data_IF_759720611863
#
_entry.id   IF_759720611863
#
_cell.length_a   1.000
_cell.length_b   1.000
_cell.length_c   1.000
_cell.angle_alpha   90.00
_cell.angle_beta   90.00
_cell.angle_gamma   90.00
#
_symmetry.space_group_name_H-M   'P 1'
#
loop_
_entity.id
_entity.type
_entity.pdbx_description
1 polymer ?
#
# COMPACT_ATOMS: atom_id res chain seq x y z
N UNK A 1 -24.67 -76.45 83.88
CA UNK A 1 -24.66 -76.26 83.26
C UNK A 1 -24.54 -74.93 82.13
N UNK A 2 -23.88 -74.81 80.94
CA UNK A 2 -23.19 -73.24 80.75
C UNK A 2 -24.17 -73.16 79.40
N UNK A 3 -24.43 -72.07 79.72
CA UNK A 3 -24.83 -71.17 78.71
C UNK A 3 -23.95 -70.09 77.71
N UNK A 4 -23.29 -70.33 76.59
CA UNK A 4 -23.82 -69.75 75.43
C UNK A 4 -23.62 -70.71 73.93
N UNK A 5 -23.30 -70.32 73.00
CA UNK A 5 -23.34 -68.56 72.41
C UNK A 5 -24.52 -68.24 71.48
N UNK A 6 -25.35 -67.49 71.84
CA UNK A 6 -26.05 -66.50 70.31
C UNK A 6 -24.63 -66.09 69.35
N UNK A 7 -24.47 -67.05 68.64
CA UNK A 7 -23.75 -66.83 67.13
C UNK A 7 -24.62 -66.00 66.77
N UNK A 8 -24.25 -64.43 66.66
CA UNK A 8 -25.04 -63.73 65.70
C UNK A 8 -25.29 -63.88 64.45
N UNK A 9 -26.08 -64.41 64.00
CA UNK A 9 -26.66 -64.99 62.45
C UNK A 9 -26.97 -63.42 62.80
N UNK A 10 -25.89 -62.52 61.24
CA UNK A 10 -26.54 -61.90 60.93
C UNK A 10 -27.91 -62.25 60.14
N UNK A 11 -29.00 -61.19 60.41
CA UNK A 11 -30.13 -61.59 60.05
C UNK A 11 -30.55 -61.56 58.27
N UNK A 12 -29.79 -61.15 57.82
CA UNK A 12 -29.66 -61.18 56.25
C UNK A 12 -28.90 -62.11 55.29
N UNK A 13 -28.31 -63.32 56.10
CA UNK A 13 -27.35 -64.91 55.41
C UNK A 13 -26.68 -64.12 54.53
N UNK A 14 -26.05 -62.69 54.85
CA UNK A 14 -24.65 -61.64 54.14
C UNK A 14 -23.58 -62.18 55.38
N UNK A 15 -22.79 -62.77 54.21
CA UNK A 15 -21.72 -63.49 54.41
C UNK A 15 -20.48 -62.66 54.16
N UNK A 16 -19.35 -62.00 54.83
CA UNK A 16 -17.88 -61.43 54.72
C UNK A 16 -17.78 -61.54 53.27
N UNK A 17 -17.63 -62.69 52.68
CA UNK A 17 -17.24 -62.68 51.00
C UNK A 17 -18.56 -61.86 50.45
N UNK A 18 -19.59 -61.66 50.76
CA UNK A 18 -20.44 -60.68 49.71
C UNK A 18 -20.06 -59.13 50.12
N UNK A 19 -19.91 -58.59 51.02
CA UNK A 19 -19.37 -57.15 51.69
C UNK A 19 -18.24 -56.90 50.74
N UNK A 20 -16.98 -58.08 50.42
CA UNK A 20 -16.14 -57.54 49.69
C UNK A 20 -16.27 -57.51 48.27
N UNK A 21 -17.30 -58.58 47.87
CA UNK A 21 -17.48 -58.58 46.67
C UNK A 21 -18.17 -57.08 45.95
N UNK A 22 -18.90 -56.67 46.73
CA UNK A 22 -19.75 -55.59 46.90
C UNK A 22 -18.83 -54.16 46.76
N UNK A 23 -17.78 -54.53 47.87
CA UNK A 23 -16.51 -53.22 47.96
C UNK A 23 -16.08 -53.34 46.43
N UNK A 24 -15.63 -54.30 45.81
CA UNK A 24 -14.95 -54.56 44.60
C UNK A 24 -15.70 -53.75 43.53
N UNK A 25 -17.22 -54.51 43.15
CA UNK A 25 -17.76 -53.30 42.31
C UNK A 25 -18.00 -51.97 42.36
N UNK A 26 -18.16 -51.57 43.48
CA UNK A 26 -18.10 -49.82 43.86
C UNK A 26 -16.88 -49.17 43.41
N UNK A 27 -15.63 -50.05 44.03
CA UNK A 27 -14.56 -49.35 43.54
C UNK A 27 -14.60 -49.48 42.16
N UNK A 28 -14.69 -50.41 41.24
CA UNK A 28 -14.86 -50.88 39.70
C UNK A 28 -15.30 -49.59 38.83
N UNK A 29 -17.04 -49.58 39.52
CA UNK A 29 -18.22 -48.53 39.11
C UNK A 29 -17.35 -47.15 39.40
N UNK A 30 -16.65 -46.79 40.82
CA UNK A 30 -15.75 -45.81 40.82
C UNK A 30 -15.02 -45.44 39.39
N UNK A 31 -14.06 -46.23 39.60
CA UNK A 31 -13.11 -46.35 38.61
C UNK A 31 -13.50 -45.83 37.38
N UNK A 32 -14.28 -46.48 36.66
CA UNK A 32 -15.05 -46.28 35.91
C UNK A 32 -15.80 -45.04 35.63
N UNK A 33 -16.25 -44.17 36.65
CA UNK A 33 -16.92 -43.05 36.63
C UNK A 33 -15.72 -42.01 36.05
N UNK A 34 -14.60 -42.12 37.32
CA UNK A 34 -13.70 -40.86 37.37
C UNK A 34 -12.95 -41.24 35.92
N UNK A 35 -12.69 -42.39 35.06
CA UNK A 35 -11.88 -42.43 33.58
C UNK A 35 -12.87 -41.85 32.53
N UNK A 36 -14.23 -41.75 32.78
CA UNK A 36 -15.21 -41.25 31.90
C UNK A 36 -15.08 -39.92 32.29
N UNK A 37 -14.87 -39.20 33.13
CA UNK A 37 -15.35 -37.36 33.60
C UNK A 37 -13.67 -37.45 32.86
N UNK A 38 -12.19 -37.83 32.87
CA UNK A 38 -11.42 -37.47 32.79
C UNK A 38 -11.31 -37.64 31.18
N UNK A 39 -11.79 -38.49 30.67
CA UNK A 39 -11.94 -38.20 29.13
C UNK A 39 -13.23 -37.49 28.35
N UNK A 40 -14.01 -37.08 29.32
CA UNK A 40 -14.81 -36.00 28.85
C UNK A 40 -14.10 -34.81 28.94
N UNK A 41 -13.22 -34.13 29.82
CA UNK A 41 -12.50 -33.17 30.30
C UNK A 41 -11.76 -32.73 28.99
N UNK A 42 -10.48 -33.98 28.51
CA UNK A 42 -9.86 -33.82 27.73
C UNK A 42 -10.59 -33.97 26.29
N UNK A 43 -11.34 -34.45 25.76
CA UNK A 43 -11.89 -34.03 24.64
C UNK A 43 -12.61 -32.55 24.48
N UNK A 44 -13.22 -31.80 25.89
CA UNK A 44 -13.62 -30.75 25.88
C UNK A 44 -12.19 -30.01 25.14
N UNK A 45 -11.32 -30.11 26.29
CA UNK A 45 -9.91 -29.72 25.88
C UNK A 45 -9.63 -29.41 24.76
N UNK A 46 -9.82 -30.71 23.79
CA UNK A 46 -9.19 -30.80 22.34
C UNK A 46 -10.01 -29.85 21.67
N UNK A 47 -11.32 -29.72 21.86
CA UNK A 47 -12.09 -28.95 21.21
C UNK A 47 -12.15 -27.53 20.80
N UNK A 48 -11.65 -27.17 22.69
CA UNK A 48 -11.39 -25.68 22.74
C UNK A 48 -9.95 -25.35 22.66
N UNK A 49 -8.69 -25.93 22.23
CA UNK A 49 -8.20 -25.76 21.75
C UNK A 49 -8.01 -26.01 20.21
N UNK A 50 -8.65 -26.69 19.38
CA UNK A 50 -9.45 -26.78 17.89
C UNK A 50 -9.74 -25.74 17.80
N UNK A 51 -10.79 -25.10 18.49
CA UNK A 51 -12.07 -23.90 18.31
C UNK A 51 -10.82 -22.76 18.36
N UNK A 52 -9.71 -22.66 19.12
CA UNK A 52 -9.16 -21.40 18.98
C UNK A 52 -8.13 -21.51 17.95
N UNK A 53 -7.71 -22.24 17.82
CA UNK A 53 -6.63 -22.47 16.74
C UNK A 53 -6.92 -22.36 15.51
N UNK A 54 -8.73 -22.49 15.10
CA UNK A 54 -9.39 -22.43 13.47
C UNK A 54 -9.48 -20.73 13.98
N UNK A 55 -10.03 -20.55 15.01
CA UNK A 55 -10.41 -18.99 14.90
C UNK A 55 -9.25 -17.82 14.87
N UNK A 56 -7.56 -18.45 15.51
CA UNK A 56 -6.53 -17.64 15.13
C UNK A 56 -6.20 -17.83 13.75
N UNK A 57 -6.17 -18.82 13.16
CA UNK A 57 -6.09 -19.18 11.87
C UNK A 57 -6.76 -18.05 10.77
N UNK A 58 -8.39 -18.45 11.04
CA UNK A 58 -9.02 -16.87 10.88
C UNK A 58 -8.58 -15.37 10.94
N UNK A 59 -8.36 -15.20 12.18
CA UNK A 59 -7.98 -13.87 12.67
C UNK A 59 -6.55 -13.66 11.75
N UNK A 60 -5.73 -14.70 11.48
CA UNK A 60 -3.93 -14.31 10.82
C UNK A 60 -4.39 -14.26 9.35
N UNK A 61 -5.32 -14.74 8.62
CA UNK A 61 -5.70 -15.03 7.55
C UNK A 61 -6.41 -13.36 6.91
N UNK A 62 -7.10 -12.99 7.80
CA UNK A 62 -8.13 -11.36 7.72
C UNK A 62 -7.20 -10.24 7.80
N UNK A 63 -6.25 -10.79 8.46
CA UNK A 63 -5.10 -10.02 9.08
C UNK A 63 -3.72 -9.51 7.88
N UNK A 64 -3.68 -10.75 7.48
CA UNK A 64 -3.02 -10.75 6.22
C UNK A 64 -3.52 -10.23 4.83
N UNK A 65 -4.75 -10.41 4.87
CA UNK A 65 -5.59 -9.68 3.24
C UNK A 65 -5.31 -8.20 3.59
N UNK A 66 -6.28 -7.72 4.65
CA UNK A 66 -6.10 -6.21 5.42
C UNK A 66 -4.67 -5.58 5.09
N UNK A 67 -3.80 -5.95 5.47
CA UNK A 67 -2.09 -5.72 5.29
C UNK A 67 -1.89 -5.93 3.90
N UNK A 68 -2.18 -6.78 2.96
CA UNK A 68 -2.13 -6.59 1.49
C UNK A 68 -2.72 -5.78 1.07
N UNK A 69 -4.22 -5.88 1.25
CA UNK A 69 -5.05 -4.13 0.77
C UNK A 69 -4.13 -3.10 1.07
N UNK A 70 -3.49 -2.57 2.00
CA UNK A 70 -3.56 -1.76 2.48
C UNK A 70 -1.87 -0.91 1.75
N UNK A 71 -1.06 -2.59 2.08
CA UNK A 71 0.21 -1.89 1.06
C UNK A 71 0.10 -2.05 -0.39
N UNK A 72 -1.23 -2.58 -0.94
CA UNK A 72 -1.19 -2.30 -2.67
C UNK A 72 -1.78 -0.79 -2.65
N UNK A 73 -3.18 -0.32 -2.13
CA UNK A 73 -2.89 0.95 -1.54
C UNK A 73 -2.30 1.85 -2.02
N UNK A 74 -1.62 2.16 -0.79
CA UNK A 74 -0.40 2.77 -0.27
C UNK A 74 0.72 2.75 -1.95
N UNK A 75 0.83 1.26 -2.53
CA UNK A 75 1.81 1.62 -3.95
C UNK A 75 0.84 2.24 -5.04
N UNK A 76 -0.56 2.12 -5.05
CA UNK A 76 -1.26 2.72 -5.85
C UNK A 76 -0.85 4.34 -6.09
N UNK A 77 -1.22 4.81 -4.74
CA UNK A 77 -1.16 5.85 -4.65
C UNK A 77 0.41 6.69 -4.92
N UNK A 78 1.28 5.47 -4.51
CA UNK A 78 3.16 6.31 -4.82
C UNK A 78 2.71 6.57 -6.53
N UNK A 79 2.48 5.30 -6.90
CA UNK A 79 2.67 5.32 -8.53
C UNK A 79 2.00 6.13 -9.37
N UNK A 80 0.66 6.34 -8.69
CA UNK A 80 -0.15 7.54 -9.21
C UNK A 80 0.60 9.02 -9.34
N UNK A 81 1.20 9.60 -7.77
CA UNK A 81 2.29 10.65 -7.68
C UNK A 81 3.60 10.59 -8.57
N UNK A 82 4.39 8.87 -8.60
CA UNK A 82 5.45 8.99 -9.70
C UNK A 82 5.17 9.55 -10.78
N UNK A 83 3.94 8.95 -11.64
CA UNK A 83 3.70 9.30 -12.93
C UNK A 83 3.14 10.67 -13.11
N UNK A 84 2.65 11.60 -11.69
CA UNK A 84 2.38 12.81 -12.03
C UNK A 84 3.44 13.82 -12.35
N UNK A 85 4.54 13.53 -11.39
CA UNK A 85 5.77 14.26 -11.72
C UNK A 85 6.51 13.55 -12.92
N UNK A 86 6.42 12.35 -13.22
CA UNK A 86 7.22 12.29 -14.72
C UNK A 86 6.40 12.96 -15.81
N UNK A 87 5.22 13.38 -15.81
CA UNK A 87 4.69 14.20 -16.72
C UNK A 87 4.78 15.60 -16.59
N UNK A 88 5.12 15.87 -15.04
CA UNK A 88 5.44 17.56 -15.03
C UNK A 88 6.89 17.75 -15.70
N UNK A 89 7.65 16.74 -15.01
CA UNK A 89 8.95 17.22 -15.67
C UNK A 89 9.32 16.43 -17.41
N UNK A 90 8.42 15.52 -18.18
CA UNK A 90 8.55 16.25 -19.68
C UNK A 90 7.83 16.90 -20.03
N UNK A 91 6.93 17.94 -19.49
CA UNK A 91 6.41 19.37 -19.53
C UNK A 91 7.72 20.10 -19.16
N UNK A 92 7.90 20.49 -17.89
CA UNK A 92 8.68 21.05 -18.33
C UNK A 92 10.15 21.29 -18.94
N UNK A 93 10.27 20.05 -19.38
CA UNK A 93 11.45 19.83 -20.54
C UNK A 93 11.40 20.19 -21.81
N UNK A 94 9.85 19.86 -22.27
CA UNK A 94 9.27 20.60 -23.70
C UNK A 94 9.15 22.33 -23.59
N UNK A 95 8.68 22.96 -22.51
CA UNK A 95 8.87 24.10 -22.31
C UNK A 95 10.48 24.64 -22.53
N UNK A 96 11.73 23.64 -21.32
CA UNK A 96 12.58 24.80 -21.63
C UNK A 96 13.34 24.51 -22.96
N UNK A 97 12.78 23.41 -23.39
CA UNK A 97 13.27 23.07 -25.04
C UNK A 97 12.96 24.26 -26.18
N UNK A 98 11.19 24.47 -25.60
CA UNK A 98 10.89 25.83 -26.84
C UNK A 98 11.70 27.34 -26.15
N UNK A 99 11.45 27.29 -25.03
CA UNK A 99 12.48 28.76 -24.42
C UNK A 99 13.73 28.39 -25.26
N UNK A 100 14.67 27.35 -25.47
CA UNK A 100 16.14 27.49 -26.26
C UNK A 100 16.07 27.45 -27.58
N UNK A 101 15.02 27.13 -28.28
CA UNK A 101 14.75 27.42 -29.25
C UNK A 101 14.16 29.09 -29.89
N UNK A 102 13.54 29.77 -28.93
CA UNK A 102 13.08 30.85 -29.09
C UNK A 102 14.05 31.68 -28.37
N UNK A 103 15.21 31.52 -27.77
CA UNK A 103 16.97 32.34 -27.85
C UNK A 103 17.37 32.21 -28.96
N UNK A 104 17.25 31.36 -29.39
CA UNK A 104 18.23 30.72 -30.68
C UNK A 104 17.63 31.92 -31.67
N UNK A 105 16.70 31.72 -32.05
CA UNK A 105 16.45 32.69 -33.20
C UNK A 105 15.98 34.21 -33.19
N UNK A 106 16.16 34.76 -31.41
CA UNK A 106 16.07 36.15 -31.37
C UNK A 106 17.66 36.79 -31.41
N UNK A 107 18.37 35.66 -30.66
CA UNK A 107 20.08 36.01 -31.35
C UNK A 107 20.07 35.96 -32.34
N UNK A 108 19.96 34.86 -32.94
CA UNK A 108 19.80 34.86 -34.88
C UNK A 108 19.62 36.42 -35.30
N UNK A 109 18.12 37.26 -35.22
CA UNK A 109 17.60 38.04 -35.42
C UNK A 109 18.22 38.96 -34.76
N UNK A 110 18.82 39.47 -34.05
CA UNK A 110 19.65 39.88 -33.39
C UNK A 110 20.77 40.54 -34.58
N UNK A 111 21.96 39.67 -34.50
CA UNK A 111 22.53 39.01 -35.65
C UNK A 111 22.46 40.18 -36.97
N UNK A 112 21.34 39.26 -37.81
CA UNK A 112 20.52 40.20 -38.57
C UNK A 112 19.86 41.57 -38.72
N UNK A 113 19.46 42.08 -37.55
CA UNK A 113 19.37 43.97 -37.51
C UNK A 113 20.77 44.18 -37.38
N UNK A 114 21.80 43.64 -36.56
CA UNK A 114 22.84 44.29 -36.79
C UNK A 114 23.69 44.59 -37.66
N UNK A 115 23.87 43.71 -38.59
CA UNK A 115 24.44 43.20 -40.09
C UNK A 115 23.79 44.81 -40.88
N UNK A 116 22.62 44.48 -40.96
CA UNK A 116 21.62 45.35 -41.64
C UNK A 116 21.68 46.94 -41.38
N UNK A 117 21.99 46.87 -39.76
CA UNK A 117 22.38 48.47 -39.70
C UNK A 117 24.08 48.85 -40.19
N UNK A 118 24.95 48.10 -40.22
CA UNK A 118 25.94 48.42 -40.07
C UNK A 118 26.03 48.57 -41.81
N UNK A 119 25.51 47.16 -42.97
CA UNK A 119 25.43 47.69 -44.33
C UNK A 119 25.15 48.99 -45.12
N UNK A 120 23.54 49.35 -44.14
CA UNK A 120 23.42 50.57 -44.33
C UNK A 120 23.81 52.33 -44.32
N UNK A 121 24.82 51.98 -42.92
CA UNK A 121 25.44 52.98 -42.87
C UNK A 121 26.78 52.85 -43.03
N UNK A 122 27.12 51.71 -44.30
CA UNK A 122 28.02 52.06 -45.11
C UNK A 122 27.85 52.46 -46.12
N UNK A 123 26.44 51.93 -46.57
CA UNK A 123 26.27 52.66 -47.80
C UNK A 123 25.75 54.16 -47.64
N UNK A 124 25.14 54.37 -46.79
CA UNK A 124 24.85 56.13 -46.68
C UNK A 124 26.47 56.44 -46.50
N UNK A 125 27.46 55.96 -45.84
CA UNK A 125 28.76 56.71 -45.68
C UNK A 125 29.19 57.01 -47.14
N UNK A 126 28.76 55.80 -48.11
CA UNK A 126 29.62 56.11 -49.16
C UNK A 126 28.98 56.70 -50.59
N UNK A 127 27.55 56.37 -51.16
CA UNK A 127 27.12 57.40 -51.32
C UNK A 127 26.09 58.58 -50.77
N UNK A 128 26.31 59.18 -49.66
CA UNK A 128 25.12 60.27 -49.09
C UNK A 128 23.81 60.09 -49.16
N UNK A 129 23.63 59.08 -49.43
CA UNK A 129 21.90 58.86 -49.47
C UNK A 129 21.45 58.18 -48.86
N UNK A 130 19.94 58.39 -47.88
CA UNK A 130 19.57 57.48 -46.90
C UNK A 130 18.65 56.36 -47.94
N UNK A 131 18.60 55.06 -47.53
CA UNK A 131 17.80 53.99 -48.80
C UNK A 131 16.34 54.06 -48.67
N UNK A 132 15.52 54.23 -49.54
CA UNK A 132 14.56 54.72 -49.86
C UNK A 132 13.49 53.48 -48.95
N UNK A 133 13.41 52.62 -48.69
CA UNK A 133 12.93 51.10 -48.36
C UNK A 133 13.83 50.56 -47.28
N UNK A 134 12.97 50.07 -46.08
CA UNK A 134 13.26 49.31 -44.98
C UNK A 134 13.96 48.03 -45.41
N UNK A 135 15.28 47.86 -45.18
CA UNK A 135 15.59 46.11 -45.41
C UNK A 135 14.53 45.27 -44.83
N UNK A 136 14.42 44.52 -45.50
CA UNK A 136 13.15 42.99 -45.03
C UNK A 136 13.82 42.26 -44.64
N UNK A 137 13.95 42.36 -43.17
CA UNK A 137 14.18 41.28 -42.13
C UNK A 137 13.71 40.03 -42.07
N UNK A 138 14.17 38.95 -42.09
CA UNK A 138 13.69 37.52 -42.33
C UNK A 138 13.07 37.63 -41.14
N UNK A 139 11.50 36.98 -41.48
CA UNK A 139 10.42 36.84 -40.11
C UNK A 139 11.35 36.08 -39.51
N UNK A 140 11.20 35.69 -38.34
CA UNK A 140 11.50 34.30 -37.49
C UNK A 140 10.64 33.28 -38.04
N UNK A 141 11.03 32.35 -38.14
CA UNK A 141 10.09 31.07 -38.85
C UNK A 141 8.63 31.16 -37.77
N UNK A 142 7.40 31.25 -38.49
CA UNK A 142 6.06 30.73 -38.03
C UNK A 142 5.89 29.64 -37.19
N UNK A 143 6.86 28.89 -36.73
CA UNK A 143 6.61 27.39 -36.24
C UNK A 143 7.15 27.94 -35.00
N UNK A 144 7.25 28.60 -34.21
CA UNK A 144 6.53 28.65 -32.67
C UNK A 144 4.92 28.10 -32.68
N UNK A 145 4.87 27.06 -32.46
CA UNK A 145 3.24 26.33 -32.19
C UNK A 145 2.72 27.55 -30.98
N UNK A 146 1.35 28.12 -31.62
CA UNK A 146 0.93 29.29 -30.64
C UNK A 146 -0.17 28.27 -29.81
N UNK A 147 0.11 27.07 -29.54
CA UNK A 147 -0.26 26.49 -28.42
C UNK A 147 -0.24 25.97 -26.78
N UNK A 148 1.01 27.28 -26.34
CA UNK A 148 1.51 27.18 -24.95
C UNK A 148 0.74 28.38 -24.53
N UNK A 149 -0.23 29.23 -23.58
CA UNK A 149 -0.46 30.49 -23.29
C UNK A 149 0.85 30.51 -22.27
N UNK A 150 2.39 31.02 -22.11
CA UNK A 150 3.37 31.50 -21.77
C UNK A 150 2.91 32.12 -20.28
N UNK A 151 1.49 32.61 -20.42
CA UNK A 151 1.23 33.77 -18.99
C UNK A 151 0.99 32.73 -18.07
N UNK A 152 0.02 31.13 -18.20
CA UNK A 152 -0.71 30.87 -17.04
C UNK A 152 -0.41 29.31 -16.45
N UNK A 153 1.17 28.88 -16.70
CA UNK A 153 1.52 27.70 -15.96
C UNK A 153 2.50 28.21 -15.01
N UNK A 154 3.13 29.31 -15.10
CA UNK A 154 4.42 29.57 -14.20
C UNK A 154 3.55 29.84 -12.51
N UNK A 155 2.65 30.46 -12.91
CA UNK A 155 2.19 31.30 -11.67
C UNK A 155 1.02 29.87 -10.81
N UNK A 156 0.71 28.78 -11.74
CA UNK A 156 0.13 27.44 -10.69
C UNK A 156 1.16 26.94 -9.90
N UNK A 157 2.58 26.58 -10.36
CA UNK A 157 3.58 26.46 -9.76
C UNK A 157 4.36 26.83 -8.57
N UNK A 158 4.16 28.26 -8.47
CA UNK A 158 4.04 28.68 -6.92
C UNK A 158 3.12 28.87 -5.86
N UNK A 159 1.30 28.82 -6.16
CA UNK A 159 1.13 28.87 -5.26
C UNK A 159 -0.22 27.93 -4.94
N UNK A 160 0.40 26.29 -4.77
CA UNK A 160 -0.57 25.03 -4.95
C UNK A 160 0.40 24.81 -3.46
N UNK A 161 0.22 25.50 -2.55
CA UNK A 161 0.37 24.48 -1.11
C UNK A 161 -1.12 24.15 -0.94
#
# INVERSE_FOLDING_TARGET
>A
MCSPSDEGESPDGITAIDHVRRAEEILAASKQKKEAKLKAISKEYTHRVEKAQASFEKFLDAHKARVSEAQEAQMRRLNHALHKRQNLEIDIWKQLKALEKSRKALANLLIEVCNVRLETTAEISTTGRVPEKAPKLRRPEENLSTDIPHSMLLYKLCYSY
#
